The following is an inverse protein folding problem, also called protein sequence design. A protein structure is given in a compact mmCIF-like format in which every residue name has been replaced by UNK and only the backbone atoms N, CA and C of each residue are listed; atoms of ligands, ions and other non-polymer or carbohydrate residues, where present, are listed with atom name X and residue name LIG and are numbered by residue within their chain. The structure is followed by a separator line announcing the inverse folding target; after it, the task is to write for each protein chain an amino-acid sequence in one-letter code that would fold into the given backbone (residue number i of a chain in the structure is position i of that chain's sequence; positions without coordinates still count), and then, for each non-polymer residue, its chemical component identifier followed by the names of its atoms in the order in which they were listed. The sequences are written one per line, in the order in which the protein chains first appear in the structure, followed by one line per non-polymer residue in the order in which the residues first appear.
data_IF_117277654815
#
_entry.id   IF_117277654815
#
_cell.length_a   1.000
_cell.length_b   1.000
_cell.length_c   1.000
_cell.angle_alpha   90.00
_cell.angle_beta   90.00
_cell.angle_gamma   90.00
#
_symmetry.space_group_name_H-M   'P 1'
#
loop_
_entity.id
_entity.type
_entity.pdbx_description
1 polymer ?
#
# COMPACT_ATOMS: atom_id res chain seq x y z
N UNK A 1 -10.63 -17.66 -13.58
CA UNK A 1 -12.36 -16.88 -12.53
C UNK A 1 -12.57 -15.78 -13.37
N UNK A 2 -13.33 -15.46 -13.13
CA UNK A 2 -13.12 -14.00 -13.67
C UNK A 2 -12.94 -12.66 -12.76
N UNK A 3 -12.36 -11.61 -13.73
CA UNK A 3 -11.59 -10.48 -12.51
C UNK A 3 -12.33 -10.00 -11.55
N UNK A 4 -11.41 -9.40 -10.28
CA UNK A 4 -12.18 -9.02 -9.31
C UNK A 4 -12.00 -7.47 -10.07
N UNK A 5 -13.57 -6.65 -10.55
CA UNK A 5 -13.27 -5.51 -11.61
C UNK A 5 -13.48 -4.47 -10.32
N UNK A 6 -13.99 -4.74 -9.60
CA UNK A 6 -14.64 -4.02 -8.23
C UNK A 6 -13.86 -3.87 -6.77
N UNK A 7 -12.71 -4.36 -7.35
CA UNK A 7 -11.97 -4.59 -6.50
C UNK A 7 -10.84 -3.99 -6.62
N UNK A 8 -10.27 -3.19 -5.20
CA UNK A 8 -8.87 -1.70 -5.75
C UNK A 8 -7.57 -2.27 -4.08
N UNK A 9 -6.37 -1.81 -4.20
CA UNK A 9 -5.80 -1.74 -3.51
C UNK A 9 -4.50 -1.11 -3.87
N UNK A 10 -3.88 -0.80 -2.75
CA UNK A 10 -2.74 0.21 -2.39
C UNK A 10 -1.41 -0.54 -1.67
N UNK A 11 -0.55 -0.89 -2.12
CA UNK A 11 0.72 -1.91 -1.45
C UNK A 11 1.60 -0.92 -1.18
N UNK A 12 2.09 -0.51 0.12
CA UNK A 12 3.10 0.19 0.45
C UNK A 12 4.64 -0.86 0.53
N UNK A 13 5.76 -0.27 0.58
CA UNK A 13 6.90 -0.96 1.05
C UNK A 13 8.12 0.20 0.88
N UNK A 14 8.52 0.42 2.45
CA UNK A 14 9.74 1.44 2.60
C UNK A 14 10.48 0.79 3.47
N UNK A 15 11.78 0.71 2.93
CA UNK A 15 12.66 0.11 3.59
C UNK A 15 14.41 0.92 3.72
N UNK A 16 14.65 1.66 2.74
CA UNK A 16 15.47 2.60 2.18
C UNK A 16 14.81 4.34 3.06
N UNK A 17 15.23 4.32 4.07
CA UNK A 17 15.11 5.38 4.99
C UNK A 17 16.20 6.48 4.96
N UNK A 18 16.24 7.87 4.98
CA UNK A 18 17.35 8.62 5.03
C UNK A 18 17.64 9.11 6.02
N UNK A 19 16.72 9.25 7.23
CA UNK A 19 17.10 9.48 8.25
C UNK A 19 16.86 8.91 9.72
N UNK A 20 16.43 7.52 9.77
CA UNK A 20 16.13 6.63 10.41
C UNK A 20 16.85 5.33 9.57
N UNK A 21 17.31 4.05 10.55
CA UNK A 21 17.37 3.02 9.96
C UNK A 21 17.03 2.62 9.00
N UNK A 22 17.72 1.58 8.03
CA UNK A 22 17.17 1.07 7.02
C UNK A 22 16.42 -0.12 7.66
N UNK A 23 15.56 -0.64 6.75
CA UNK A 23 14.94 -2.13 7.33
C UNK A 23 15.33 -3.21 5.88
N UNK A 24 15.18 -4.62 6.38
CA UNK A 24 16.07 -5.36 5.36
C UNK A 24 15.05 -5.04 3.91
N UNK A 25 15.87 -5.68 3.13
CA UNK A 25 14.90 -5.67 1.84
C UNK A 25 14.44 -6.47 1.50
N UNK A 26 13.74 -7.65 2.83
CA UNK A 26 12.21 -8.43 2.60
C UNK A 26 11.63 -7.17 2.87
N UNK A 27 11.10 -6.43 3.20
CA UNK A 27 10.11 -5.29 3.52
C UNK A 27 9.92 -4.62 1.93
N UNK A 28 10.54 -4.82 0.78
CA UNK A 28 10.39 -4.19 -0.92
C UNK A 28 9.44 -5.67 -1.04
N UNK A 29 10.02 -6.59 -0.84
CA UNK A 29 9.92 -8.17 -1.10
C UNK A 29 8.39 -8.18 -1.13
N UNK A 30 8.30 -8.26 0.19
CA UNK A 30 6.88 -8.64 1.14
C UNK A 30 6.05 -7.79 -0.19
N UNK A 31 6.18 -6.44 -0.27
CA UNK A 31 5.10 -5.35 -0.61
C UNK A 31 5.10 -5.79 -2.41
N UNK A 32 6.07 -6.28 -3.02
CA UNK A 32 5.90 -6.73 -4.42
C UNK A 32 5.34 -8.30 -4.28
N UNK A 33 5.49 -8.62 -3.55
CA UNK A 33 4.85 -10.57 -3.34
C UNK A 33 3.34 -10.21 -3.31
N UNK A 34 3.11 -9.02 -2.42
CA UNK A 34 1.24 -9.28 -2.24
C UNK A 34 1.03 -8.46 -3.13
N UNK A 35 1.66 -7.67 -4.11
CA UNK A 35 1.30 -6.86 -5.03
C UNK A 35 0.98 -8.09 -6.27
N UNK A 36 1.73 -8.91 -6.69
CA UNK A 36 2.30 -9.91 -7.43
C UNK A 36 0.89 -11.18 -7.27
N UNK A 37 0.55 -11.03 -5.91
CA UNK A 37 -0.32 -12.33 -5.66
C UNK A 37 -1.92 -11.61 -5.94
N UNK A 38 -2.37 -10.18 -5.59
CA UNK A 38 -3.54 -9.77 -5.75
C UNK A 38 -3.93 -9.31 -7.57
N UNK A 39 -2.62 -9.48 -8.25
CA UNK A 39 -3.29 -9.56 -9.69
C UNK A 39 -3.18 -10.59 -10.26
N UNK A 40 -2.44 -11.63 -9.77
CA UNK A 40 -2.66 -12.94 -10.09
C UNK A 40 -3.96 -13.52 -10.74
N UNK A 41 -4.16 -13.96 -11.78
CA UNK A 41 -5.59 -14.08 -12.38
C UNK A 41 -5.97 -15.35 -12.05
N UNK A 42 -5.07 -16.30 -10.93
CA UNK A 42 -5.20 -17.77 -10.82
C UNK A 42 -5.32 -17.84 -9.03
N UNK A 43 -5.41 -16.30 -8.50
CA UNK A 43 -5.42 -16.00 -7.18
C UNK A 43 -6.59 -15.43 -6.88
N UNK A 44 -6.20 -13.95 -6.68
CA UNK A 44 -6.78 -12.60 -6.14
C UNK A 44 -7.14 -11.77 -7.30
N UNK A 45 -7.10 -11.96 -8.44
CA UNK A 45 -7.61 -11.58 -9.71
C UNK A 45 -7.89 -10.22 -9.81
N UNK A 46 -7.44 -9.18 -8.86
CA UNK A 46 -7.49 -8.06 -8.69
C UNK A 46 -7.21 -7.39 -10.46
N UNK A 47 -7.93 -6.53 -11.17
CA UNK A 47 -7.22 -6.03 -12.00
C UNK A 47 -6.32 -5.38 -12.14
N UNK A 48 -5.05 -5.28 -12.66
CA UNK A 48 -3.84 -4.61 -12.41
C UNK A 48 -4.05 -2.68 -12.49
N UNK A 49 -5.06 -2.49 -13.49
CA UNK A 49 -5.35 -1.29 -13.20
C UNK A 49 -6.00 -0.21 -11.71
N UNK A 50 -6.26 -1.29 -10.75
CA UNK A 50 -7.21 -0.97 -9.82
C UNK A 50 -5.95 -1.22 -8.64
N UNK A 51 -4.94 -2.06 -8.31
CA UNK A 51 -3.76 -2.36 -7.49
C UNK A 51 -2.88 -1.20 -8.16
N UNK A 52 -2.14 -0.06 -7.31
CA UNK A 52 -0.84 0.48 -6.84
C UNK A 52 -0.08 0.22 -6.01
N UNK A 53 1.19 0.11 -6.49
CA UNK A 53 1.96 -0.52 -5.74
C UNK A 53 3.60 0.95 -5.29
N UNK A 54 3.47 1.02 -4.42
CA UNK A 54 4.87 2.38 -3.97
C UNK A 54 5.99 1.56 -2.98
N UNK A 55 7.21 1.77 -3.63
CA UNK A 55 8.19 1.17 -2.76
C UNK A 55 9.08 2.86 -3.25
N UNK A 56 9.58 2.66 -1.77
CA UNK A 56 11.03 3.54 -1.32
C UNK A 56 10.74 4.98 -1.50
N UNK A 57 11.90 5.65 -2.44
CA UNK A 57 11.49 7.16 -3.07
C UNK A 57 10.37 7.14 -3.58
N UNK A 58 9.13 6.28 -4.13
CA UNK A 58 8.18 6.61 -4.67
C UNK A 58 6.99 6.37 -3.95
N UNK A 59 7.23 6.00 -2.26
CA UNK A 59 5.99 6.03 -1.37
C UNK A 59 6.21 7.32 -0.34
N UNK A 60 6.00 8.66 -1.04
CA UNK A 60 6.08 9.70 -0.07
C UNK A 60 4.72 10.19 0.58
N UNK A 61 4.73 11.02 1.60
CA UNK A 61 3.60 11.46 1.95
C UNK A 61 2.52 11.87 1.36
N UNK A 62 3.05 12.31 0.27
CA UNK A 62 2.15 13.46 -0.62
C UNK A 62 1.76 11.78 -1.72
N UNK A 63 2.52 11.04 -2.48
CA UNK A 63 1.81 9.79 -2.80
C UNK A 63 1.06 9.12 -2.28
N UNK A 64 1.48 9.11 -1.33
CA UNK A 64 0.37 7.82 -0.37
C UNK A 64 -0.68 8.74 0.09
N UNK A 65 -0.84 9.90 0.62
CA UNK A 65 -2.23 10.81 0.48
C UNK A 65 -2.64 10.52 -0.91
N UNK A 66 -2.43 11.04 -2.29
CA UNK A 66 -3.04 10.88 -3.26
C UNK A 66 -3.63 9.72 -3.28
N UNK A 67 -3.28 8.96 -3.53
CA UNK A 67 -3.53 7.30 -3.81
C UNK A 67 -4.48 6.64 -2.65
N UNK A 68 -4.45 7.29 -1.61
CA UNK A 68 -5.75 6.84 -0.68
C UNK A 68 -6.93 7.79 -1.37
N UNK A 69 -6.49 9.11 -1.15
CA UNK A 69 -7.70 9.45 -1.99
C UNK A 69 -8.25 9.37 -3.43
N UNK A 70 -7.40 8.92 -4.23
CA UNK A 70 -7.95 8.75 -5.16
C UNK A 70 -8.72 7.01 -5.13
N UNK A 71 -8.49 6.30 -4.18
CA UNK A 71 -9.20 4.93 -3.88
C UNK A 71 -10.58 5.50 -3.35
N UNK A 72 -10.81 6.68 -2.11
CA UNK A 72 -11.85 6.79 -2.12
C UNK A 72 -12.95 7.41 -3.04
N UNK A 73 -12.53 7.87 -4.58
CA UNK A 73 -12.85 8.42 -5.48
C UNK A 73 -13.72 7.17 -6.23
N UNK A 74 -12.72 6.09 -6.40
CA UNK A 74 -12.88 5.10 -7.43
C UNK A 74 -13.73 3.95 -6.56
N UNK A 75 -13.65 3.45 -5.08
CA UNK A 75 -14.61 2.67 -4.68
C UNK A 75 -16.04 2.95 -4.94
N UNK A 76 -17.03 2.05 -4.62
CA UNK A 76 -18.26 2.51 -3.72
C UNK A 76 -18.75 1.22 -2.50
N UNK A 77 -20.11 1.85 -2.31
CA UNK A 77 -20.41 0.47 -1.07
C UNK A 77 -20.14 -0.88 -1.50
N UNK A 78 -20.03 -1.28 -2.68
CA UNK A 78 -19.88 -2.81 -3.28
C UNK A 78 -18.36 -3.21 -3.34
N UNK A 79 -17.39 -2.46 -3.45
CA UNK A 79 -16.09 -2.26 -3.26
C UNK A 79 -15.06 -3.40 -2.41
N UNK A 80 -14.18 -4.05 -2.83
CA UNK A 80 -13.36 -4.66 -1.98
C UNK A 80 -12.05 -3.58 -2.24
N UNK A 81 -11.64 -2.96 -0.98
CA UNK A 81 -10.51 -1.90 -0.67
C UNK A 81 -9.53 -2.54 -0.10
N UNK A 82 -7.93 -2.90 -0.16
CA UNK A 82 -6.96 -3.85 0.69
C UNK A 82 -6.31 -2.68 0.33
N UNK A 83 -5.34 -2.32 1.79
CA UNK A 83 -4.65 -1.40 1.76
C UNK A 83 -3.21 -2.15 2.71
N UNK A 84 -2.40 -2.61 1.98
CA UNK A 84 -1.19 -3.23 2.81
C UNK A 84 -0.06 -2.25 2.83
N UNK A 85 1.02 -2.06 3.94
CA UNK A 85 1.82 -1.77 4.14
C UNK A 85 3.01 -2.35 5.22
N UNK A 86 4.50 -2.50 4.48
CA UNK A 86 5.41 -3.14 5.22
C UNK A 86 6.09 -2.40 5.52
N UNK A 87 6.72 -1.60 6.31
CA UNK A 87 7.53 -0.08 6.55
C UNK A 87 8.06 -0.31 8.28
N UNK A 88 8.54 0.78 8.53
CA UNK A 88 8.67 1.09 10.17
C UNK A 88 7.05 1.59 10.44
N UNK A 89 6.85 1.49 11.79
CA UNK A 89 5.87 1.64 12.55
C UNK A 89 6.45 2.74 14.03
N UNK A 90 6.31 3.59 14.46
CA UNK A 90 5.52 4.43 15.60
C UNK A 90 4.90 5.10 16.31
N UNK A 91 5.07 5.75 17.39
CA UNK A 91 3.90 6.00 18.09
C UNK A 91 4.74 7.42 18.42
N UNK A 92 3.88 8.81 18.74
CA UNK A 92 3.78 10.01 18.93
C UNK A 92 3.79 9.97 20.49
N UNK A 93 4.50 9.98 21.45
CA UNK A 93 4.31 9.74 22.82
C UNK A 93 3.94 11.35 23.51
N UNK A 94 4.57 11.98 22.60
CA UNK A 94 4.29 13.73 23.60
C UNK A 94 4.26 14.74 22.53
N UNK A 95 3.53 15.98 22.88
CA UNK A 95 3.12 17.21 22.29
C UNK A 95 1.67 17.24 21.14
N UNK A 96 1.57 18.20 20.74
CA UNK A 96 0.11 18.39 20.13
C UNK A 96 -0.71 16.59 18.85
N UNK A 97 0.44 15.88 18.81
CA UNK A 97 0.15 14.76 17.68
C UNK A 97 0.24 12.94 18.89
N UNK A 98 0.25 13.55 20.25
CA UNK A 98 0.27 12.21 21.06
C UNK A 98 -1.05 11.60 20.92
N UNK A 99 0.04 10.06 21.38
CA UNK A 99 -1.01 8.94 21.05
C UNK A 99 -1.18 8.63 19.23
N UNK A 100 -0.96 9.44 18.58
CA UNK A 100 -0.60 9.08 16.73
C UNK A 100 0.47 8.17 16.02
#
# INVERSE_FOLDING_TARGET
MPAMENAYALVIGIANYQNINKLPLTVLKDAQDIYDLLINPLHCGYSPNNVQLLLDNQATKAAISQALTDLSKRSNQDSTVFLYISSHGGQVEFGSHAGQ
#
